data_IF_192446119441
#
_entry.id   IF_192446119441
#
_cell.length_a   1.000
_cell.length_b   1.000
_cell.length_c   1.000
_cell.angle_alpha   90.00
_cell.angle_beta   90.00
_cell.angle_gamma   90.00
#
_symmetry.space_group_name_H-M   'P 1'
#
loop_
_entity.id
_entity.type
_entity.pdbx_description
1 polymer ?
#
# COMPACT_ATOMS: atom_id res chain seq x y z
N UNK A 1 -4.00 -12.24 11.38
CA UNK A 1 -4.46 -10.52 10.66
C UNK A 1 -5.28 -10.94 9.41
N UNK A 2 -6.01 -9.83 8.80
CA UNK A 2 -6.33 -10.07 7.10
C UNK A 2 -5.67 -9.65 6.13
N UNK A 3 -5.80 -10.21 5.15
CA UNK A 3 -5.25 -9.67 3.94
C UNK A 3 -5.27 -7.70 3.81
N UNK A 4 -6.73 -7.60 4.15
CA UNK A 4 -6.76 -6.21 3.84
C UNK A 4 -6.19 -5.42 5.30
N UNK A 5 -6.16 -5.82 6.38
CA UNK A 5 -5.50 -5.20 7.47
C UNK A 5 -3.12 -5.12 7.02
N UNK A 6 -3.33 -6.17 6.25
CA UNK A 6 -1.95 -6.39 6.32
C UNK A 6 -1.26 -5.76 4.85
N UNK A 7 -2.29 -5.20 3.95
CA UNK A 7 -2.28 -4.15 2.79
C UNK A 7 -2.09 -2.81 3.54
N UNK A 8 -2.96 -2.60 4.43
CA UNK A 8 -3.28 -1.33 5.10
C UNK A 8 -1.88 -1.00 5.93
N UNK A 9 -1.20 -1.99 6.66
CA UNK A 9 -0.04 -1.76 7.79
C UNK A 9 1.16 -1.81 6.31
N UNK A 10 0.93 -2.57 5.45
CA UNK A 10 2.25 -1.97 3.88
C UNK A 10 1.71 -0.14 3.31
N UNK A 11 0.74 0.09 3.59
CA UNK A 11 0.63 1.06 2.30
C UNK A 11 1.43 2.51 3.99
N UNK A 12 0.71 2.26 4.82
CA UNK A 12 1.23 3.45 6.02
C UNK A 12 2.76 3.07 6.16
N UNK A 13 3.63 1.80 6.12
CA UNK A 13 5.04 2.14 6.38
C UNK A 13 5.66 2.36 5.01
N UNK A 14 4.91 2.28 3.96
CA UNK A 14 5.54 2.57 2.48
C UNK A 14 5.39 4.13 2.40
N UNK A 15 4.58 4.78 3.12
CA UNK A 15 4.29 6.60 3.05
C UNK A 15 4.89 7.08 4.04
N UNK A 16 5.34 6.20 5.45
CA UNK A 16 6.19 6.98 6.27
C UNK A 16 7.76 6.75 5.59
N UNK A 17 8.09 5.39 5.03
CA UNK A 17 9.63 5.42 4.81
C UNK A 17 9.78 6.47 3.62
N UNK A 18 9.10 6.84 2.98
CA UNK A 18 8.91 7.22 2.04
C UNK A 18 9.29 9.23 2.30
N UNK A 19 8.68 9.25 3.74
CA UNK A 19 8.72 11.04 4.37
C UNK A 19 9.99 10.51 4.83
N UNK A 20 11.02 9.46 5.04
CA UNK A 20 12.22 9.71 6.05
C UNK A 20 13.41 9.58 5.23
N UNK A 21 13.13 9.68 3.96
CA UNK A 21 14.53 9.20 2.97
C UNK A 21 14.61 10.06 2.09
N UNK A 22 15.77 10.39 1.62
CA UNK A 22 16.50 11.26 0.86
C UNK A 22 16.31 10.94 -0.93
N UNK A 23 16.75 9.66 -1.07
CA UNK A 23 17.19 8.60 -2.14
C UNK A 23 15.73 8.68 -3.04
N UNK A 24 15.79 9.12 -4.10
CA UNK A 24 14.46 9.86 -5.26
C UNK A 24 13.97 8.38 -5.78
N UNK A 25 15.03 7.85 -6.31
CA UNK A 25 14.88 6.08 -7.10
C UNK A 25 13.68 5.51 -5.74
N UNK A 26 14.31 5.29 -4.38
CA UNK A 26 13.42 4.38 -3.59
C UNK A 26 11.91 5.12 -3.29
N UNK A 27 12.17 6.58 -3.02
CA UNK A 27 11.44 7.40 -2.76
C UNK A 27 9.70 6.95 -4.42
N UNK A 28 10.28 6.75 -5.28
CA UNK A 28 9.60 6.63 -6.73
C UNK A 28 8.87 4.97 -6.29
N UNK A 29 9.50 4.16 -6.05
CA UNK A 29 9.73 3.01 -5.72
C UNK A 29 8.34 2.67 -4.82
N UNK A 30 8.91 3.00 -3.24
CA UNK A 30 7.55 3.34 -2.53
C UNK A 30 6.07 3.63 -2.66
N UNK A 31 6.41 5.23 -3.58
CA UNK A 31 5.11 5.39 -4.00
C UNK A 31 4.46 4.38 -5.17
N UNK A 32 5.30 3.84 -5.67
CA UNK A 32 4.42 2.50 -6.70
C UNK A 32 3.68 1.49 -5.63
N UNK A 33 4.49 1.18 -4.65
CA UNK A 33 4.67 0.29 -3.94
C UNK A 33 2.88 0.49 -2.97
N UNK A 34 3.22 1.72 -2.68
CA UNK A 34 1.81 2.16 -1.99
C UNK A 34 0.88 2.16 -2.69
N UNK A 35 0.85 2.66 -4.15
CA UNK A 35 -0.36 2.60 -4.90
C UNK A 35 -0.88 1.39 -5.51
N UNK A 36 0.67 0.50 -6.23
CA UNK A 36 -0.06 -1.27 -6.09
C UNK A 36 -1.09 -1.75 -4.89
N UNK A 37 -0.52 -1.48 -3.58
CA UNK A 37 -1.22 -2.04 -2.61
C UNK A 37 -3.00 -1.32 -1.97
N UNK A 38 -2.99 -0.02 -2.55
CA UNK A 38 -4.12 0.32 -2.75
C UNK A 38 -5.22 -0.12 -3.39
N UNK A 39 -4.73 -0.06 -5.17
CA UNK A 39 -5.43 -0.99 -5.57
C UNK A 39 -5.70 -2.32 -5.07
N UNK A 40 -4.74 -3.28 -4.90
CA UNK A 40 -5.45 -4.48 -4.33
C UNK A 40 -6.62 -4.42 -3.38
N UNK A 41 -6.31 -3.59 -2.51
CA UNK A 41 -7.06 -2.95 -1.17
C UNK A 41 -8.61 -3.13 -1.84
N UNK A 42 -8.37 -2.22 -2.86
CA UNK A 42 -10.32 -1.75 -3.15
C UNK A 42 -10.65 -3.30 -3.92
N UNK A 43 -9.85 -4.11 -4.62
CA UNK A 43 -10.19 -5.04 -5.44
C UNK A 43 -10.47 -6.05 -4.27
N UNK A 44 -9.59 -6.09 -3.15
CA UNK A 44 -10.69 -7.39 -1.76
C UNK A 44 -11.72 -6.54 -1.55
N UNK A 45 -12.04 -4.98 -1.28
CA UNK A 45 -12.95 -4.89 -0.96
C UNK A 45 -14.06 -5.16 -1.84
N UNK A 46 -14.03 -4.75 -2.77
CA UNK A 46 -15.23 -4.65 -3.95
C UNK A 46 -15.71 -6.31 -4.17
N UNK A 47 -14.56 -7.19 -4.12
CA UNK A 47 -14.88 -8.92 -3.71
C UNK A 47 -15.56 -9.01 -2.69
N UNK A 48 -15.35 -8.40 -1.93
CA UNK A 48 -16.03 -8.69 -0.31
C UNK A 48 -17.41 -8.33 -0.58
N UNK A 49 -17.85 -7.12 -1.44
CA UNK A 49 -18.90 -6.41 -1.41
C UNK A 49 -20.06 -7.41 -2.23
N UNK A 50 -19.28 -8.07 -3.31
CA UNK A 50 -20.11 -8.60 -4.63
C UNK A 50 -20.27 -9.73 -3.44
N UNK A 51 -20.19 -10.69 -3.29
CA UNK A 51 -20.03 -12.14 -2.18
C UNK A 51 -21.02 -12.17 -1.27
#
# INVERSE_FOLDING_TARGET
MTKLTDLEDQIERAERLERSITDTLTIERLRQFAAECRRERERLSQHRHAA
#
